data_IF_567339960285
#
_entry.id   IF_567339960285
#
_cell.length_a   1.000
_cell.length_b   1.000
_cell.length_c   1.000
_cell.angle_alpha   90.00
_cell.angle_beta   90.00
_cell.angle_gamma   90.00
#
_symmetry.space_group_name_H-M   'P 1'
#
loop_
_entity.id
_entity.type
_entity.pdbx_description
1 polymer ?
#
# COMPACT_ATOMS: atom_id res chain seq x y z
N UNK A 1 -19.31 10.41 -7.87
CA UNK A 1 -19.16 9.00 -7.76
C UNK A 1 -18.11 8.53 -7.41
N UNK A 2 -17.12 8.17 -8.22
CA UNK A 2 -15.80 7.46 -7.18
C UNK A 2 -15.31 8.48 -6.24
N UNK A 3 -15.15 10.07 -6.23
CA UNK A 3 -14.82 10.51 -4.91
C UNK A 3 -15.60 10.00 -4.01
N UNK A 4 -16.84 9.73 -3.85
CA UNK A 4 -18.22 9.45 -2.85
C UNK A 4 -17.75 8.23 -2.68
N UNK A 5 -17.51 7.31 -3.30
CA UNK A 5 -17.63 5.84 -3.39
C UNK A 5 -16.09 5.70 -2.39
N UNK A 6 -14.75 6.62 -2.66
CA UNK A 6 -13.48 6.74 -2.04
C UNK A 6 -13.68 7.79 -0.29
N UNK A 7 -14.11 8.36 -0.55
CA UNK A 7 -14.78 9.04 0.82
C UNK A 7 -15.63 8.77 1.56
N UNK A 8 -16.24 7.36 1.38
CA UNK A 8 -17.61 7.01 2.30
C UNK A 8 -16.35 5.33 2.90
N UNK A 9 -15.48 5.00 1.99
CA UNK A 9 -14.58 4.03 2.97
C UNK A 9 -13.31 4.89 3.95
N UNK A 10 -13.53 5.84 3.46
CA UNK A 10 -12.38 6.80 4.52
C UNK A 10 -13.20 7.63 5.76
N UNK A 11 -14.49 7.97 5.78
CA UNK A 11 -15.17 7.89 6.25
C UNK A 11 -15.86 7.41 7.65
N UNK A 12 -15.93 6.05 6.90
CA UNK A 12 -17.12 4.69 7.63
C UNK A 12 -16.39 3.79 8.25
N UNK A 13 -14.95 3.67 7.69
CA UNK A 13 -14.55 2.32 8.34
C UNK A 13 -14.60 1.21 6.82
N UNK A 14 -13.89 0.09 6.74
CA UNK A 14 -13.55 -0.77 5.94
C UNK A 14 -14.33 -2.45 6.20
N UNK A 15 -15.32 -2.75 5.36
CA UNK A 15 -16.16 -2.35 3.95
C UNK A 15 -16.99 -1.50 4.27
N UNK A 16 -17.12 -0.33 3.28
CA UNK A 16 -18.50 0.59 3.19
C UNK A 16 -19.27 0.16 1.97
N UNK A 17 -20.03 0.22 2.90
CA UNK A 17 -21.64 -0.68 2.44
C UNK A 17 -22.54 0.73 1.28
N UNK A 18 -23.17 -0.06 0.51
CA UNK A 18 -24.18 0.71 -0.08
C UNK A 18 -25.59 -0.15 -0.43
N UNK A 19 -26.57 0.55 -0.58
CA UNK A 19 -27.57 0.40 -0.86
C UNK A 19 -28.11 0.32 -2.32
N UNK A 20 -28.62 -0.66 -2.69
CA UNK A 20 -28.88 -0.62 -4.34
C UNK A 20 -29.95 0.76 -4.65
N UNK A 21 -30.50 1.19 -3.23
CA UNK A 21 -31.10 2.62 -3.52
C UNK A 21 -30.15 3.93 -3.79
N UNK A 22 -29.26 3.86 -3.27
CA UNK A 22 -28.47 4.69 -3.24
C UNK A 22 -27.61 4.91 -4.36
N UNK A 23 -27.53 3.24 -5.03
CA UNK A 23 -26.46 3.63 -6.09
C UNK A 23 -27.25 3.66 -7.26
N UNK A 24 -28.77 3.38 -7.40
CA UNK A 24 -29.53 3.86 -8.61
C UNK A 24 -29.54 4.94 -9.29
N UNK A 25 -28.84 6.08 -7.78
CA UNK A 25 -28.99 7.73 -7.78
C UNK A 25 -27.36 7.70 -9.10
N UNK A 26 -26.73 7.12 -9.04
CA UNK A 26 -25.74 6.93 -9.88
C UNK A 26 -25.63 6.71 -11.21
N UNK A 27 -25.03 7.29 -12.35
CA UNK A 27 -25.10 7.27 -13.50
C UNK A 27 -24.94 5.70 -13.73
N UNK A 28 -26.07 4.35 -14.91
CA UNK A 28 -26.08 3.77 -15.11
C UNK A 28 -24.51 3.09 -15.74
N UNK A 29 -24.11 3.92 -16.70
CA UNK A 29 -22.46 3.44 -17.14
C UNK A 29 -21.95 3.34 -16.07
N UNK A 30 -21.47 4.26 -15.76
CA UNK A 30 -20.53 4.72 -14.31
C UNK A 30 -20.58 3.33 -13.53
N UNK A 31 -21.50 3.14 -13.07
CA UNK A 31 -22.01 2.42 -11.84
C UNK A 31 -21.48 0.78 -12.48
N UNK A 32 -21.97 0.44 -13.83
CA UNK A 32 -21.48 -0.57 -14.64
C UNK A 32 -19.75 -0.81 -14.61
N UNK A 33 -19.55 0.33 -14.81
CA UNK A 33 -17.57 -0.05 -15.26
C UNK A 33 -17.15 -0.43 -13.70
N UNK A 34 -17.88 0.08 -12.11
CA UNK A 34 -17.21 0.14 -11.32
C UNK A 34 -17.30 -0.91 -10.62
N UNK A 35 -18.85 -1.45 -11.14
CA UNK A 35 -19.24 -3.28 -10.48
C UNK A 35 -18.03 -4.07 -11.57
N UNK A 36 -18.17 -4.03 -13.07
CA UNK A 36 -17.14 -4.61 -13.82
C UNK A 36 -15.66 -4.97 -13.26
N UNK A 37 -14.77 -3.56 -13.11
CA UNK A 37 -13.85 -3.64 -12.39
C UNK A 37 -14.11 -4.29 -10.90
N UNK A 38 -14.45 -4.66 -10.06
CA UNK A 38 -14.38 -5.06 -9.34
C UNK A 38 -14.52 -4.52 -7.73
N UNK A 39 -15.05 -2.86 -7.92
CA UNK A 39 -14.72 -2.24 -6.93
C UNK A 39 -15.50 -2.31 -5.90
N UNK A 40 -16.99 -2.47 -6.53
CA UNK A 40 -18.62 -2.59 -5.75
C UNK A 40 -18.65 -4.57 -6.12
N UNK A 41 -18.96 -5.19 -5.24
CA UNK A 41 -19.33 -6.51 -5.15
C UNK A 41 -20.51 -6.77 -4.04
N UNK A 42 -21.43 -7.66 -4.76
CA UNK A 42 -22.69 -8.22 -3.87
C UNK A 42 -22.03 -8.62 -2.34
N UNK A 43 -22.86 -8.29 -1.93
CA UNK A 43 -23.07 -8.73 -0.13
C UNK A 43 -24.00 -9.07 0.30
N UNK A 44 -24.04 -9.69 1.88
CA UNK A 44 -25.05 -10.13 2.46
C UNK A 44 -25.81 -8.98 2.20
N UNK A 45 -27.25 -9.81 2.43
CA UNK A 45 -28.80 -8.76 2.34
C UNK A 45 -28.36 -8.13 3.77
N UNK A 46 -29.45 -6.58 3.34
CA UNK A 46 -29.41 -5.74 4.31
C UNK A 46 -30.07 -5.98 5.79
N UNK A 47 -29.71 -6.59 6.99
CA UNK A 47 -30.10 -6.55 7.84
C UNK A 47 -31.17 -5.49 8.61
N UNK A 48 -31.27 -4.27 8.22
CA UNK A 48 -31.90 -3.18 8.33
C UNK A 48 -31.89 -2.39 7.29
N UNK A 49 -33.48 -1.76 6.96
CA UNK A 49 -33.49 -1.20 6.38
C UNK A 49 -34.86 -0.11 6.53
N UNK A 50 -34.62 1.46 5.46
CA UNK A 50 -35.72 2.52 5.96
C UNK A 50 -36.73 1.46 5.85
N UNK A 51 -37.56 1.88 6.45
CA UNK A 51 -38.91 1.48 6.50
C UNK A 51 -39.80 2.05 5.33
N UNK A 52 -40.50 1.30 4.17
CA UNK A 52 -41.46 1.48 3.69
C UNK A 52 -42.54 2.01 3.50
N UNK A 53 -42.94 3.70 3.27
CA UNK A 53 -43.99 4.36 3.35
C UNK A 53 -44.41 5.02 4.89
N UNK A 54 -42.89 4.68 5.75
CA UNK A 54 -42.73 5.44 7.02
C UNK A 54 -42.32 7.20 6.32
N UNK A 55 -42.67 8.35 6.70
CA UNK A 55 -42.45 9.69 6.79
C UNK A 55 -41.18 9.90 7.00
N UNK A 56 -41.30 8.93 8.18
CA UNK A 56 -39.64 9.71 9.13
C UNK A 56 -38.63 8.67 9.20
N UNK A 57 -38.63 8.27 7.73
CA UNK A 57 -37.57 7.70 7.34
C UNK A 57 -36.60 6.23 8.26
N UNK A 58 -37.42 5.55 9.21
CA UNK A 58 -36.84 5.25 10.18
C UNK A 58 -36.18 4.16 9.68
N UNK A 59 -34.58 3.61 10.60
CA UNK A 59 -33.87 2.51 10.16
C UNK A 59 -34.75 1.16 10.89
N UNK A 60 -35.08 0.23 10.03
CA UNK A 60 -35.86 -0.59 10.98
C UNK A 60 -34.85 -2.26 10.47
N UNK A 61 -35.11 -3.06 11.61
CA UNK A 61 -34.74 -4.09 11.10
C UNK A 61 -35.89 -5.44 10.35
N UNK A 62 -34.69 -5.53 9.57
CA UNK A 62 -35.35 -6.86 8.65
C UNK A 62 -35.87 -8.08 8.83
N UNK A 63 -37.16 -7.98 9.40
CA UNK A 63 -37.47 -9.88 9.45
C UNK A 63 -38.23 -10.74 8.69
N UNK A 64 -38.06 -11.61 8.26
CA UNK A 64 -38.51 -12.66 7.27
C UNK A 64 -39.61 -13.49 8.18
N UNK A 65 -40.83 -13.66 7.11
CA UNK A 65 -41.98 -14.26 7.67
C UNK A 65 -41.77 -15.23 6.30
N UNK A 66 -42.49 -16.47 7.02
CA UNK A 66 -42.42 -17.94 5.99
C UNK A 66 -43.94 -17.50 5.63
N UNK A 67 -44.39 -17.37 4.36
CA UNK A 67 -45.70 -17.96 3.79
C UNK A 67 -46.19 -19.39 3.78
N UNK A 68 -47.31 -19.57 3.66
CA UNK A 68 -48.25 -21.12 3.59
C UNK A 68 -47.76 -21.38 2.39
N UNK A 69 -47.58 -20.77 1.54
CA UNK A 69 -46.37 -21.53 -0.09
C UNK A 69 -45.00 -21.78 0.27
N UNK A 70 -44.02 -21.72 1.41
CA UNK A 70 -43.07 -21.73 1.93
C UNK A 70 -41.53 -20.74 1.49
N UNK A 71 -42.83 -19.88 0.47
CA UNK A 71 -41.75 -18.57 -0.08
C UNK A 71 -41.52 -17.82 1.52
N UNK A 72 -39.89 -17.60 1.66
CA UNK A 72 -39.83 -16.08 2.61
C UNK A 72 -40.24 -15.16 2.19
N UNK A 73 -40.97 -14.16 2.82
CA UNK A 73 -40.83 -12.82 2.26
C UNK A 73 -40.53 -11.82 3.55
N UNK A 74 -39.68 -10.77 3.45
CA UNK A 74 -38.97 -10.05 4.24
C UNK A 74 -40.03 -8.61 4.70
N UNK A 75 -40.02 -8.82 5.89
CA UNK A 75 -40.98 -7.31 6.55
C UNK A 75 -40.37 -6.34 7.25
N UNK A 76 -40.71 -5.55 7.67
CA UNK A 76 -40.34 -4.39 8.71
C UNK A 76 -41.27 -4.23 9.73
N UNK A 77 -41.03 -4.09 11.09
CA UNK A 77 -42.42 -3.45 12.03
C UNK A 77 -41.92 -2.25 12.43
N UNK A 78 -43.02 -1.28 11.85
CA UNK A 78 -42.73 -0.02 12.25
C UNK A 78 -44.24 0.40 13.41
N UNK A 79 -43.76 0.35 14.50
CA UNK A 79 -44.49 1.35 15.50
C UNK A 79 -44.92 2.33 15.43
N UNK A 80 -44.49 3.34 14.13
CA UNK A 80 -44.78 5.09 14.29
C UNK A 80 -46.29 4.66 12.96
N UNK A 81 -46.58 3.54 12.85
CA UNK A 81 -47.68 2.99 11.77
C UNK A 81 -48.97 2.47 12.62
N UNK A 82 -49.77 2.87 12.80
CA UNK A 82 -51.26 2.77 13.42
C UNK A 82 -52.20 1.69 12.72
N UNK A 83 -51.35 1.88 11.17
CA UNK A 83 -52.63 0.99 10.31
C UNK A 83 -52.12 -0.37 9.48
N UNK A 84 -50.85 -0.70 9.97
CA UNK A 84 -50.18 -1.91 9.71
C UNK A 84 -48.98 -2.27 10.11
N UNK A 85 -49.17 -3.25 11.17
CA UNK A 85 -48.05 -3.87 12.15
C UNK A 85 -46.83 -4.47 11.39
N UNK A 86 -47.22 -4.62 10.27
CA UNK A 86 -45.81 -5.71 9.22
C UNK A 86 -45.97 -4.92 7.93
N UNK A 87 -45.06 -4.32 7.01
CA UNK A 87 -44.29 -3.61 6.18
C UNK A 87 -43.97 -4.26 5.34
N UNK A 88 -44.11 -4.86 4.01
CA UNK A 88 -43.50 -5.93 3.56
C UNK A 88 -42.06 -5.07 2.88
N UNK A 89 -41.07 -5.68 2.33
CA UNK A 89 -40.22 -4.39 2.24
C UNK A 89 -39.58 -5.81 0.82
N UNK A 90 -39.35 -5.00 -0.34
CA UNK A 90 -38.47 -5.04 -1.33
C UNK A 90 -37.67 -6.13 -1.21
N UNK A 91 -37.23 -6.85 -2.17
CA UNK A 91 -36.46 -8.24 -2.01
C UNK A 91 -35.02 -7.07 -2.65
N UNK A 92 -35.27 -6.28 -3.57
CA UNK A 92 -34.67 -5.52 -4.36
C UNK A 92 -33.78 -3.88 -3.40
N UNK A 93 -34.63 -3.47 -2.08
CA UNK A 93 -34.27 -3.35 -0.73
C UNK A 93 -33.36 -3.50 0.22
N UNK A 94 -32.84 -4.74 -0.02
CA UNK A 94 -32.20 -5.93 0.80
C UNK A 94 -30.75 -5.84 0.03
N UNK A 95 -30.89 -5.60 -1.23
CA UNK A 95 -29.88 -5.90 -2.53
C UNK A 95 -28.55 -4.66 -1.39
N UNK A 96 -27.19 -5.56 -1.03
CA UNK A 96 -26.37 -4.34 -0.39
C UNK A 96 -24.86 -4.79 -1.48
N UNK A 97 -23.75 -3.71 -1.38
CA UNK A 97 -22.80 -3.55 -2.70
C UNK A 97 -21.70 -3.27 -1.00
N UNK A 98 -20.94 -3.44 -1.51
CA UNK A 98 -19.58 -3.38 -0.38
C UNK A 98 -18.58 -3.02 -1.38
N UNK A 99 -17.84 -1.92 -0.73
CA UNK A 99 -16.33 -1.88 -1.53
C UNK A 99 -14.87 -1.87 -0.56
N UNK A 100 -14.13 -2.52 -0.55
CA UNK A 100 -13.24 -2.53 0.86
C UNK A 100 -11.68 -2.11 0.56
N UNK A 101 -10.87 -1.55 1.43
CA UNK A 101 -10.06 -1.04 0.63
C UNK A 101 -8.63 -2.59 0.06
N UNK A 102 -9.31 -3.58 0.46
CA UNK A 102 -8.09 -4.81 -0.66
C UNK A 102 -8.97 -5.10 -1.65
N UNK A 103 -10.16 -4.56 -2.42
CA UNK A 103 -10.46 -4.93 -3.33
C UNK A 103 -10.19 -3.33 -4.33
N UNK A 104 -10.10 -2.40 -3.78
CA UNK A 104 -9.33 -1.14 -4.09
C UNK A 104 -7.50 -1.56 -4.55
N UNK A 105 -6.89 -1.95 -3.36
CA UNK A 105 -5.77 -2.52 -4.01
C UNK A 105 -5.54 -3.37 -4.71
N UNK A 106 -6.85 -4.48 -5.21
CA UNK A 106 -6.98 -5.81 -6.33
C UNK A 106 -7.08 -4.92 -7.69
N UNK A 107 -7.89 -4.05 -7.72
CA UNK A 107 -8.00 -3.02 -8.81
C UNK A 107 -6.88 -2.28 -9.02
N UNK A 108 -6.19 -1.21 -8.02
CA UNK A 108 -5.32 -0.80 -8.38
C UNK A 108 -4.12 -1.71 -8.87
N UNK A 109 -3.74 -2.96 -8.05
CA UNK A 109 -2.17 -3.96 -8.70
C UNK A 109 -3.03 -4.41 -10.50
N UNK A 110 -4.41 -4.73 -10.99
CA UNK A 110 -4.55 -4.76 -12.09
C UNK A 110 -4.06 -4.08 -13.01
N UNK A 111 -4.53 -2.51 -12.77
CA UNK A 111 -4.22 -1.30 -13.60
C UNK A 111 -3.04 -0.89 -13.65
N UNK A 112 -2.06 -1.35 -12.81
CA UNK A 112 -0.69 -0.92 -12.65
C UNK A 112 0.02 -2.22 -13.19
N UNK A 113 -0.34 -3.41 -13.29
CA UNK A 113 -0.05 -4.36 -13.90
C UNK A 113 1.14 -5.00 -13.18
N UNK A 114 0.89 -5.07 -11.94
CA UNK A 114 1.85 -6.06 -10.63
C UNK A 114 0.76 -6.65 -10.34
N UNK A 115 1.93 -7.75 -9.58
CA UNK A 115 1.27 -8.56 -8.73
C UNK A 115 1.28 -8.29 -7.51
N UNK A 116 -0.20 -7.97 -6.51
CA UNK A 116 0.18 -7.80 -5.24
C UNK A 116 0.41 -9.36 -4.14
N UNK A 117 0.97 -8.07 -2.96
CA UNK A 117 1.47 -9.48 -1.86
C UNK A 117 0.38 -9.83 -1.48
N UNK A 118 0.67 -10.49 -0.50
CA UNK A 118 -0.30 -11.55 0.37
C UNK A 118 -0.38 -10.97 1.77
N UNK A 119 0.23 -10.05 2.25
CA UNK A 119 0.05 -9.42 3.24
C UNK A 119 -0.72 -8.04 3.53
N UNK A 120 -2.28 -8.35 4.09
CA UNK A 120 -3.63 -8.06 4.33
C UNK A 120 -3.41 -7.80 5.84
N UNK A 121 -2.35 -8.07 6.41
CA UNK A 121 -2.55 -8.05 8.12
C UNK A 121 -3.15 -7.01 8.78
N UNK A 122 -2.87 -5.88 8.27
CA UNK A 122 -3.39 -4.57 9.00
C UNK A 122 -4.53 -3.79 7.64
N UNK A 123 -5.93 -3.95 8.60
CA UNK A 123 -7.10 -3.02 8.22
C UNK A 123 -7.01 -2.08 7.68
N UNK A 124 -6.16 -0.90 8.04
CA UNK A 124 -5.94 0.27 7.49
C UNK A 124 -4.67 0.45 6.17
N UNK A 125 -3.77 -0.63 5.87
CA UNK A 125 -2.98 -0.48 4.98
C UNK A 125 -3.20 -2.24 4.06
N UNK A 126 -3.15 -2.07 2.84
CA UNK A 126 -3.12 -2.97 1.65
C UNK A 126 -2.03 -2.87 0.72
N UNK A 127 -1.33 -3.85 0.69
CA UNK A 127 -0.12 -4.14 -0.46
C UNK A 127 -0.78 -4.07 -1.95
N UNK A 128 -0.33 -3.17 -2.47
CA UNK A 128 -0.67 -3.53 -4.13
C UNK A 128 0.42 -4.07 -5.11
N UNK A 129 1.51 -3.81 -4.35
CA UNK A 129 2.38 -4.67 -5.35
C UNK A 129 4.34 -4.08 -5.73
N UNK A 130 5.17 -4.36 -5.98
CA UNK A 130 6.08 -3.91 -6.48
C UNK A 130 5.96 -2.93 -8.09
N UNK A 131 6.42 -2.01 -8.13
CA UNK A 131 6.06 -1.20 -9.51
C UNK A 131 7.65 -0.70 -9.97
N UNK A 132 7.97 -1.14 -10.70
CA UNK A 132 8.90 -0.78 -11.46
C UNK A 132 9.07 0.37 -12.38
N UNK A 133 9.94 0.94 -12.13
CA UNK A 133 10.55 2.43 -12.77
C UNK A 133 11.64 2.26 -13.60
N UNK A 134 11.68 3.38 -14.25
CA UNK A 134 13.24 3.11 -15.36
C UNK A 134 14.64 2.99 -14.17
N UNK A 135 15.03 3.81 -13.37
CA UNK A 135 16.09 3.63 -12.68
C UNK A 135 15.63 2.63 -11.28
N UNK A 136 14.78 2.30 -10.71
CA UNK A 136 14.30 2.31 -9.57
C UNK A 136 12.98 1.25 -9.24
N UNK A 137 12.78 0.45 -8.29
CA UNK A 137 11.41 0.07 -8.17
C UNK A 137 11.13 -0.25 -6.44
N UNK A 138 9.87 0.11 -6.49
CA UNK A 138 9.27 0.66 -4.97
C UNK A 138 7.81 -0.12 -4.85
N UNK A 139 7.57 -0.46 -3.50
CA UNK A 139 6.43 -1.64 -2.92
C UNK A 139 5.31 -0.07 -3.04
N UNK A 140 4.39 -0.46 -3.71
CA UNK A 140 2.94 0.37 -3.61
C UNK A 140 1.99 -0.07 -2.75
N UNK A 141 1.90 1.10 -1.62
CA UNK A 141 0.97 0.75 -0.66
C UNK A 141 -0.13 1.70 -0.67
N UNK A 142 -1.27 0.83 -0.39
CA UNK A 142 -2.77 1.64 -0.31
C UNK A 142 -2.53 1.58 1.26
N UNK A 143 -3.33 2.92 1.68
CA UNK A 143 -2.91 3.57 2.88
C UNK A 143 -4.73 4.50 3.23
N UNK A 144 -5.26 3.42 4.26
CA UNK A 144 -6.88 4.42 4.40
C UNK A 144 -6.55 5.19 6.10
N UNK A 145 -6.45 6.54 5.80
CA UNK A 145 -6.56 7.64 6.63
C UNK A 145 -7.72 8.20 6.97
N UNK A 146 -7.41 9.75 6.69
CA UNK A 146 -8.46 10.98 6.54
C UNK A 146 -8.73 10.73 5.16
N UNK A 147 -8.10 9.99 4.62
CA UNK A 147 -8.13 9.78 3.07
C UNK A 147 -7.13 8.55 2.37
N UNK A 148 -7.64 8.15 1.26
CA UNK A 148 -7.35 7.01 0.83
C UNK A 148 -6.12 7.34 -0.19
N UNK A 149 -5.35 6.89 -0.15
CA UNK A 149 -3.98 7.11 -0.65
C UNK A 149 -2.58 6.21 -1.06
N UNK A 150 -2.10 6.54 -1.91
CA UNK A 150 -0.94 5.64 -2.34
C UNK A 150 0.52 6.23 -1.70
N UNK A 151 1.02 4.91 -1.12
CA UNK A 151 2.51 5.20 -0.58
C UNK A 151 3.43 4.62 -1.41
N UNK A 152 4.45 5.71 -1.82
CA UNK A 152 5.42 4.79 -3.14
C UNK A 152 6.93 6.08 -2.69
N UNK A 153 8.02 5.27 -2.37
CA UNK A 153 8.98 5.98 -1.86
C UNK A 153 9.29 7.15 -0.77
N UNK A 154 8.26 7.09 -0.13
CA UNK A 154 8.40 8.04 0.62
C UNK A 154 6.94 8.81 0.02
N UNK A 155 6.97 9.03 -0.94
CA UNK A 155 5.72 10.34 -1.13
C UNK A 155 3.89 9.39 -1.39
N UNK A 156 3.28 10.49 -0.69
CA UNK A 156 2.04 9.89 -0.78
C UNK A 156 0.76 10.61 -1.87
N UNK A 157 0.20 10.08 -2.80
CA UNK A 157 -0.53 9.99 -3.42
C UNK A 157 -2.13 9.90 -3.03
N UNK A 158 -2.82 10.96 -3.07
CA UNK A 158 -4.11 10.50 -3.12
C UNK A 158 -4.99 9.79 -3.74
N UNK A 159 -5.46 9.19 -3.75
CA UNK A 159 -6.37 7.93 -4.91
C UNK A 159 -6.87 8.53 -5.67
N UNK A 160 -7.72 9.62 -5.43
CA UNK A 160 -8.76 10.35 -6.11
C UNK A 160 -8.14 11.11 -7.13
N UNK A 161 -6.73 11.71 -7.25
CA UNK A 161 -6.32 12.78 -7.75
C UNK A 161 -5.29 11.72 -9.17
N UNK A 162 -5.29 10.50 -8.85
CA UNK A 162 -4.43 9.92 -10.09
C UNK A 162 -5.69 8.24 -10.69
N UNK A 163 -6.96 7.87 -9.64
CA UNK A 163 -7.66 7.29 -10.29
C UNK A 163 -8.80 7.80 -10.85
N UNK A 164 -9.21 7.66 -12.08
CA UNK A 164 -9.75 8.37 -12.71
C UNK A 164 -11.16 7.30 -13.60
N UNK A 165 -12.38 7.71 -13.41
CA UNK A 165 -12.88 6.92 -14.45
C UNK A 165 -13.79 7.78 -15.35
N UNK A 166 -13.36 7.34 -16.67
CA UNK A 166 -13.40 8.12 -17.73
C UNK A 166 -14.77 6.71 -19.07
N UNK A 167 -14.68 7.36 -19.88
CA UNK A 167 -16.17 6.65 -21.31
C UNK A 167 -15.17 5.08 -21.09
N UNK A 168 -14.01 5.31 -21.33
CA UNK A 168 -13.08 3.94 -21.52
C UNK A 168 -13.17 2.85 -20.06
N UNK A 169 -13.66 3.22 -19.05
CA UNK A 169 -13.44 3.00 -17.64
C UNK A 169 -12.67 2.96 -17.07
N UNK A 170 -12.03 2.28 -15.90
CA UNK A 170 -11.67 3.03 -14.82
C UNK A 170 -10.36 2.67 -15.50
N UNK A 171 -8.96 4.04 -15.14
CA UNK A 171 -7.62 4.37 -15.39
C UNK A 171 -6.56 5.03 -14.16
N UNK A 172 -5.73 4.32 -14.33
CA UNK A 172 -4.58 5.29 -13.54
C UNK A 172 -3.66 6.42 -14.13
N UNK A 173 -3.03 7.49 -13.53
CA UNK A 173 -2.45 8.02 -13.58
C UNK A 173 -0.85 7.38 -13.83
N UNK A 174 -0.63 5.96 -14.58
CA UNK A 174 0.85 5.66 -13.97
C UNK A 174 1.81 6.71 -14.45
N UNK A 175 2.12 7.31 -15.20
CA UNK A 175 2.97 8.37 -14.97
C UNK A 175 3.64 9.23 -13.71
N UNK A 176 2.25 9.48 -12.90
CA UNK A 176 2.75 10.09 -11.96
C UNK A 176 3.13 9.32 -10.83
N UNK A 177 3.09 7.64 -10.28
CA UNK A 177 3.67 6.73 -9.99
C UNK A 177 4.70 6.66 -10.39
N UNK A 178 5.11 6.39 -12.09
CA UNK A 178 6.74 5.82 -12.03
C UNK A 178 7.82 7.36 -11.39
N UNK A 179 7.24 8.51 -11.88
CA UNK A 179 7.69 9.85 -11.48
C UNK A 179 8.53 9.53 -9.38
N UNK A 180 7.06 8.98 -8.63
CA UNK A 180 7.45 8.94 -7.58
C UNK A 180 8.44 7.54 -7.37
N UNK A 181 8.20 6.81 -8.29
CA UNK A 181 9.54 5.44 -7.77
C UNK A 181 10.75 5.91 -8.12
N UNK A 182 10.96 6.85 -9.05
CA UNK A 182 12.23 6.89 -9.72
C UNK A 182 13.00 7.88 -8.67
N UNK A 183 11.89 9.27 -8.20
CA UNK A 183 12.21 9.82 -7.31
C UNK A 183 12.17 10.30 -5.75
N UNK A 184 12.71 8.73 -5.24
CA UNK A 184 12.25 8.42 -3.58
C UNK A 184 12.53 10.01 -3.07
N UNK A 185 11.36 10.37 -1.83
CA UNK A 185 11.29 11.34 -1.25
C UNK A 185 12.74 10.88 -0.14
N UNK A 186 13.64 11.76 0.03
CA UNK A 186 14.86 11.53 1.33
C UNK A 186 13.86 11.87 2.23
N UNK A 187 13.38 10.58 2.81
CA UNK A 187 13.25 10.51 4.23
C UNK A 187 13.93 11.42 5.27
N UNK A 188 13.69 13.05 5.44
CA UNK A 188 13.79 13.81 6.32
C UNK A 188 14.15 13.37 7.70
N UNK A 189 13.51 12.04 7.83
CA UNK A 189 13.98 11.89 8.97
C UNK A 189 14.61 10.35 9.44
N UNK A 190 14.97 9.82 8.32
CA UNK A 190 15.67 8.36 8.26
C UNK A 190 16.24 8.04 7.27
N UNK A 191 17.37 9.02 6.35
CA UNK A 191 18.25 8.92 5.33
C UNK A 191 19.66 8.48 6.73
N UNK A 192 19.57 7.69 7.66
CA UNK A 192 20.72 7.09 8.16
C UNK A 192 21.55 6.78 7.25
N UNK A 193 22.45 7.22 6.84
CA UNK A 193 23.69 7.04 5.60
C UNK A 193 23.87 5.80 5.94
N UNK A 194 23.99 4.74 4.37
CA UNK A 194 24.15 3.49 4.61
C UNK A 194 25.60 3.25 5.54
N UNK A 195 26.33 3.93 5.61
CA UNK A 195 27.30 4.14 6.82
C UNK A 195 26.83 4.03 8.24
N UNK A 196 26.40 5.00 8.57
CA UNK A 196 25.71 5.36 9.52
C UNK A 196 24.62 3.83 10.44
N UNK A 197 23.96 3.64 9.39
CA UNK A 197 23.06 2.34 9.33
C UNK A 197 24.14 1.31 9.50
N UNK A 198 25.34 0.48 9.02
CA UNK A 198 26.07 -0.21 9.14
C UNK A 198 26.89 0.27 10.39
N UNK A 199 27.54 1.39 10.83
CA UNK A 199 28.19 1.34 12.20
C UNK A 199 27.31 1.00 13.49
N UNK A 200 25.76 1.35 13.37
CA UNK A 200 24.89 1.05 13.83
C UNK A 200 24.30 -0.51 14.39
N UNK A 201 24.35 -0.93 13.63
CA UNK A 201 24.46 -2.57 13.01
C UNK A 201 25.52 -3.34 13.68
N UNK A 202 26.63 -2.72 13.56
CA UNK A 202 28.14 -3.01 14.08
C UNK A 202 28.17 -3.09 15.22
N UNK A 203 27.94 -1.74 15.79
CA UNK A 203 28.09 -1.81 17.52
C UNK A 203 27.21 -2.21 18.12
N UNK A 204 25.25 -2.49 17.60
CA UNK A 204 24.24 -3.16 18.34
C UNK A 204 24.72 -5.05 18.36
N UNK A 205 25.36 -5.31 17.15
CA UNK A 205 25.87 -6.65 17.31
C UNK A 205 27.31 -7.16 18.29
N UNK A 206 27.43 -6.37 18.39
CA UNK A 206 28.94 -6.06 19.20
C UNK A 206 28.09 -6.08 20.62
N UNK A 207 27.40 -5.03 20.92
CA UNK A 207 26.66 -4.87 22.42
C UNK A 207 25.87 -6.31 23.32
N UNK A 208 24.67 -6.66 21.99
CA UNK A 208 24.22 -8.23 22.31
C UNK A 208 25.57 -9.52 22.07
N UNK A 209 26.36 -9.06 21.35
CA UNK A 209 27.08 -10.55 21.57
C UNK A 209 27.72 -10.32 23.47
N UNK A 210 28.47 -9.16 23.34
CA UNK A 210 29.48 -8.99 25.02
C UNK A 210 28.06 -8.90 26.14
N UNK A 211 26.89 -9.41 25.76
CA UNK A 211 25.79 -9.38 26.95
C UNK A 211 26.06 -11.58 27.03
N UNK A 212 26.18 -12.05 26.09
CA UNK A 212 26.69 -13.13 26.14
C UNK A 212 25.36 -14.23 25.65
N UNK A 213 24.67 -13.19 24.52
CA UNK A 213 23.38 -13.88 23.88
C UNK A 213 23.91 -15.10 22.96
N UNK A 214 23.29 -16.08 23.26
CA UNK A 214 23.48 -17.07 22.39
C UNK A 214 22.13 -16.53 20.99
N UNK A 215 22.57 -16.99 20.46
CA UNK A 215 22.34 -16.34 18.77
C UNK A 215 22.24 -14.66 18.71
N UNK A 216 22.68 -14.10 18.88
CA UNK A 216 22.90 -12.78 18.87
C UNK A 216 22.31 -12.28 17.64
N UNK A 217 22.76 -12.86 16.51
CA UNK A 217 23.01 -12.29 15.10
C UNK A 217 20.90 -12.31 14.71
N UNK A 218 20.03 -13.52 14.96
CA UNK A 218 18.87 -14.14 14.84
C UNK A 218 18.40 -12.64 16.39
N UNK A 219 18.44 -12.34 17.08
CA UNK A 219 17.67 -11.46 17.75
C UNK A 219 18.06 -10.20 16.97
N UNK A 220 19.11 -9.16 16.47
CA UNK A 220 18.93 -8.25 16.23
C UNK A 220 18.98 -8.31 14.73
N UNK A 221 19.04 -9.54 13.75
CA UNK A 221 18.06 -9.36 12.75
C UNK A 221 16.25 -9.78 12.51
N UNK A 222 15.95 -10.33 14.03
CA UNK A 222 14.73 -9.91 13.74
C UNK A 222 14.10 -8.65 14.56
N UNK A 223 14.80 -8.12 15.02
CA UNK A 223 14.63 -6.40 15.47
C UNK A 223 14.60 -5.44 14.71
N UNK A 224 15.70 -5.91 13.81
CA UNK A 224 15.58 -4.73 12.78
C UNK A 224 14.95 -4.98 11.61
N UNK A 225 13.99 -6.14 11.05
CA UNK A 225 13.32 -7.00 10.63
C UNK A 225 14.27 -7.26 8.81
N UNK A 226 15.12 -7.49 9.22
CA UNK A 226 16.05 -8.71 8.33
C UNK A 226 16.75 -9.77 8.09
N UNK A 227 16.99 -10.50 7.53
CA UNK A 227 17.17 -11.66 7.57
C UNK A 227 18.72 -11.60 7.88
N UNK A 228 19.08 -13.18 8.51
CA UNK A 228 20.48 -13.12 9.57
C UNK A 228 21.52 -13.25 8.33
N UNK A 229 21.39 -13.57 6.92
CA UNK A 229 22.60 -13.92 5.66
C UNK A 229 22.66 -12.06 5.54
N UNK A 230 21.54 -11.17 5.57
CA UNK A 230 21.69 -10.05 4.81
C UNK A 230 22.06 -9.06 6.06
N UNK A 231 21.94 -9.18 7.13
CA UNK A 231 22.86 -8.38 8.54
C UNK A 231 24.47 -9.22 8.93
N UNK A 232 24.85 -10.57 7.75
CA UNK A 232 25.97 -10.73 8.23
C UNK A 232 26.28 -10.11 7.07
N UNK A 233 26.02 -9.75 5.47
CA UNK A 233 26.60 -9.27 4.45
C UNK A 233 26.46 -7.28 5.11
N UNK A 234 25.78 -7.38 6.01
CA UNK A 234 25.57 -5.14 6.19
C UNK A 234 26.96 -5.19 6.95
N UNK A 235 27.66 -6.20 8.15
CA UNK A 235 28.51 -5.84 9.08
C UNK A 235 30.06 -6.40 8.27
N UNK A 236 30.14 -7.40 7.77
CA UNK A 236 31.31 -7.72 6.78
C UNK A 236 31.83 -7.24 5.54
N UNK A 237 30.93 -5.51 5.27
CA UNK A 237 31.24 -5.36 4.04
C UNK A 237 31.88 -4.19 4.77
N UNK A 238 33.40 -4.60 5.15
CA UNK A 238 34.28 -3.04 5.07
C UNK A 238 33.67 -2.40 3.67
N UNK A 239 34.40 -1.51 3.47
CA UNK A 239 34.45 -0.46 2.08
C UNK A 239 35.83 -0.57 1.98
N UNK A 240 36.12 -1.56 0.80
CA UNK A 240 37.35 -1.84 0.66
C UNK A 240 38.40 0.13 0.72
N UNK A 241 38.98 0.62 0.88
CA UNK A 241 39.86 1.48 0.90
C UNK A 241 39.85 1.77 -0.44
N UNK A 242 39.36 2.50 -1.27
CA UNK A 242 39.79 3.33 -2.57
C UNK A 242 40.45 3.88 -2.29
N UNK A 243 41.93 3.26 -2.88
CA UNK A 243 43.42 3.81 -3.08
C UNK A 243 43.00 4.79 -3.93
N UNK A 244 43.39 6.22 -3.79
CA UNK A 244 43.50 7.33 -4.12
C UNK A 244 43.97 7.35 -5.53
N UNK A 245 43.02 7.42 -6.86
CA UNK A 245 43.07 7.09 -8.04
C UNK A 245 45.08 7.30 -8.83
N UNK A 246 45.58 8.14 -8.43
CA UNK A 246 47.26 8.66 -8.18
C UNK A 246 47.99 7.94 -8.14
N UNK A 247 47.56 6.23 -7.22
CA UNK A 247 48.68 5.09 -6.50
C UNK A 247 49.07 4.27 -7.83
N UNK A 248 48.39 4.19 -9.03
CA UNK A 248 48.44 3.29 -10.72
C UNK A 248 49.90 4.06 -11.15
N UNK A 249 50.07 5.76 -10.66
CA UNK A 249 50.40 6.71 -12.18
C UNK A 249 52.05 6.91 -11.38
N UNK A 250 52.62 6.07 -10.07
CA UNK A 250 54.46 6.08 -10.18
C UNK A 250 54.88 5.77 -11.03
N UNK A 251 55.50 7.04 -11.66
CA UNK A 251 57.01 6.09 -12.91
C UNK A 251 57.40 6.00 -12.03
N UNK A 252 58.35 4.43 -11.94
CA UNK A 252 59.33 4.50 -11.49
C UNK A 252 60.67 4.94 -11.98
N UNK A 253 61.09 5.83 -12.07
CA UNK A 253 62.32 6.47 -12.00
C UNK A 253 63.77 5.39 -11.99
N UNK A 254 64.47 4.94 -12.72
CA UNK A 254 65.29 4.53 -12.42
C UNK A 254 66.44 4.84 -12.10
N UNK A 255 67.45 4.70 -10.96
CA UNK A 255 68.28 5.90 -11.21
C UNK A 255 69.40 5.35 -11.99
N UNK A 256 70.01 6.90 -12.74
CA UNK A 256 70.56 7.06 -13.70
C UNK A 256 72.22 6.71 -12.88
N UNK A 257 72.80 6.03 -13.60
CA UNK A 257 74.16 5.62 -12.77
C UNK A 257 75.03 6.45 -12.94
N UNK A 258 75.59 7.34 -12.05
CA UNK A 258 76.91 8.08 -12.13
C UNK A 258 78.08 7.95 -12.55
N UNK A 259 78.10 8.14 -13.48
CA UNK A 259 79.35 8.40 -13.89
C UNK A 259 80.37 8.99 -13.55
N UNK A 260 81.45 8.38 -12.69
CA UNK A 260 82.83 8.95 -12.36
C UNK A 260 83.90 9.34 -13.61
N UNK A 261 84.30 10.60 -13.08
CA UNK A 261 85.20 11.07 -14.23
C UNK A 261 86.06 11.30 -13.01
N UNK A 262 87.36 10.28 -13.60
CA UNK A 262 88.19 10.68 -13.08
C UNK A 262 89.38 11.74 -13.69
N UNK A 263 89.66 13.14 -12.92
CA UNK A 263 90.47 13.96 -13.18
C UNK A 263 91.55 13.60 -12.93
N UNK A 264 92.89 13.36 -14.01
CA UNK A 264 94.47 12.88 -14.11
C UNK A 264 94.74 14.26 -14.42
N UNK A 265 95.42 14.27 -12.84
CA UNK A 265 96.43 15.73 -12.93
C UNK A 265 97.83 15.56 -13.17
N UNK A 266 98.49 16.02 -13.97
CA UNK A 266 99.85 15.69 -14.36
C UNK A 266 100.85 16.63 -14.66
N UNK A 267 101.98 17.18 -14.66
CA UNK A 267 102.82 17.04 -13.17
C UNK A 267 103.44 18.77 -13.26
#
# INVERSE_FOLDING_TARGET
>A
MLPALLDRLAAGGDPALFSEQELAEWPHHALNQVKTAGLLTQTAPAASVTCPGCEEECAMPVEMATLASGTLRPFVVCDKRDDTGRVPVPLTMLEQWQCSLRQIAEVVAKLLNVRRGTDDSNAMRADVGVLKGAQNSAHVVLVLDRTLALEISGHRLVLADVLELGAGGLSIERRALLRCVDKPVASAGDAESAEHRRDRLKARVRAENAKGTKAFLKVVAAEEGISVSRLKQLVKEEPEPTAPPDAWFRPTVKPQGGVTKKSKTQP
#
